data_IF_415045994845
#
_entry.id   IF_415045994845
#
_cell.length_a   1.000
_cell.length_b   1.000
_cell.length_c   1.000
_cell.angle_alpha   90.00
_cell.angle_beta   90.00
_cell.angle_gamma   90.00
#
_symmetry.space_group_name_H-M   'P 1'
#
loop_
_entity.id
_entity.type
_entity.pdbx_description
1 polymer ?
#
# COMPACT_ATOMS: atom_id res chain seq x y z
N UNK A 1 -7.62 2.99 3.32
CA UNK A 1 -7.50 3.69 4.59
C UNK A 1 -8.47 3.02 5.43
N UNK A 2 -7.91 2.30 6.82
CA UNK A 2 -8.91 1.53 7.56
C UNK A 2 -9.18 1.98 8.56
N UNK A 3 -9.91 2.32 9.69
CA UNK A 3 -10.10 3.21 11.06
C UNK A 3 -11.32 2.09 11.35
N UNK A 4 -11.19 1.96 13.26
CA UNK A 4 -12.14 1.89 13.62
C UNK A 4 -12.71 0.50 13.11
N UNK A 5 -12.09 -0.66 12.41
CA UNK A 5 -12.51 -1.85 11.57
C UNK A 5 -13.23 -1.37 10.14
N UNK A 6 -12.80 -0.48 9.95
CA UNK A 6 -13.58 0.21 8.94
C UNK A 6 -12.83 0.87 7.49
N UNK A 7 -13.33 0.31 6.29
CA UNK A 7 -12.36 0.61 4.87
C UNK A 7 -13.24 2.87 5.30
N UNK A 8 -12.18 3.79 5.63
CA UNK A 8 -12.58 5.08 5.31
C UNK A 8 -12.46 5.59 4.41
N UNK A 9 -11.53 5.31 3.70
CA UNK A 9 -10.82 6.08 2.86
C UNK A 9 -9.99 5.73 1.46
N UNK A 10 -9.91 5.71 0.44
CA UNK A 10 -8.70 5.37 -0.53
C UNK A 10 -8.43 6.63 -1.27
N UNK A 11 -6.68 6.45 -1.80
CA UNK A 11 -5.89 6.85 -2.66
C UNK A 11 -5.76 6.05 -3.70
N UNK A 12 -5.27 6.36 -4.51
CA UNK A 12 -4.41 5.78 -6.00
C UNK A 12 -4.08 6.87 -7.00
N UNK A 13 -2.82 6.91 -7.44
CA UNK A 13 -2.04 7.50 -7.94
C UNK A 13 -1.15 7.06 -9.16
N UNK A 14 -0.79 7.32 -10.61
CA UNK A 14 0.19 7.02 -11.21
C UNK A 14 1.69 7.81 -11.14
N UNK A 15 2.65 7.22 -11.11
CA UNK A 15 3.74 8.00 -10.75
C UNK A 15 4.64 7.71 -11.78
N UNK A 16 5.48 8.90 -12.08
CA UNK A 16 6.66 8.65 -13.01
C UNK A 16 7.40 8.89 -12.69
N UNK A 17 7.99 7.13 -13.16
CA UNK A 17 9.38 6.86 -12.37
C UNK A 17 10.49 7.53 -12.54
N UNK A 18 11.58 7.06 -11.49
CA UNK A 18 12.62 7.96 -11.68
C UNK A 18 13.60 6.84 -10.95
N UNK A 19 14.90 6.88 -11.76
CA UNK A 19 14.71 6.79 -13.24
C UNK A 19 13.85 6.23 -14.26
N UNK A 20 12.96 7.42 -15.43
CA UNK A 20 12.24 6.74 -16.21
C UNK A 20 12.55 5.75 -17.38
N UNK A 21 12.60 4.70 -16.46
CA UNK A 21 12.97 3.43 -16.78
C UNK A 21 11.93 2.32 -16.73
N UNK A 22 11.31 1.38 -17.62
CA UNK A 22 10.42 0.62 -18.00
C UNK A 22 10.91 -1.14 -18.07
N UNK A 23 10.84 -1.82 -16.77
CA UNK A 23 11.13 -3.43 -17.33
C UNK A 23 10.00 -4.28 -17.71
N UNK A 24 10.23 -4.77 -18.65
CA UNK A 24 9.59 -5.36 -19.87
C UNK A 24 8.73 -6.46 -18.71
N UNK A 25 9.47 -7.12 -17.75
CA UNK A 25 8.98 -8.24 -16.99
C UNK A 25 7.40 -7.38 -15.90
N UNK A 26 8.05 -6.74 -15.60
CA UNK A 26 7.17 -5.57 -14.53
C UNK A 26 5.68 -5.20 -15.54
N UNK A 27 6.05 -5.08 -16.35
CA UNK A 27 4.77 -4.35 -17.39
C UNK A 27 3.45 -5.24 -17.45
N UNK A 28 4.24 -6.72 -17.87
CA UNK A 28 3.65 -7.87 -17.84
C UNK A 28 3.02 -8.30 -17.09
N UNK A 29 3.26 -7.81 -15.59
CA UNK A 29 2.60 -8.06 -14.34
C UNK A 29 1.39 -7.03 -13.95
N UNK A 30 1.86 -5.62 -14.18
CA UNK A 30 0.69 -4.34 -13.90
C UNK A 30 0.24 -4.09 -14.94
N UNK A 31 0.27 -4.07 -16.23
CA UNK A 31 0.21 -3.09 -17.44
C UNK A 31 -0.03 -2.36 -17.68
N UNK A 32 1.03 -1.03 -16.57
CA UNK A 32 1.21 0.30 -16.64
C UNK A 32 1.90 0.43 -17.67
N UNK A 33 2.30 0.95 -18.38
CA UNK A 33 2.67 1.43 -20.00
C UNK A 33 3.32 3.21 -19.30
N UNK A 34 4.53 3.01 -20.32
CA UNK A 34 5.29 4.65 -20.35
C UNK A 34 4.35 5.53 -20.82
N UNK A 35 3.21 5.66 -21.69
CA UNK A 35 2.45 6.47 -21.88
C UNK A 35 1.36 6.90 -20.85
N UNK A 36 1.47 6.37 -20.06
CA UNK A 36 0.57 6.31 -19.08
C UNK A 36 0.77 6.86 -18.07
N UNK A 37 2.11 7.07 -17.67
CA UNK A 37 3.04 7.59 -16.91
C UNK A 37 3.97 9.11 -16.64
N UNK A 38 4.05 9.22 -18.47
CA UNK A 38 4.95 10.48 -18.88
C UNK A 38 4.39 11.69 -18.09
N UNK A 39 3.33 11.79 -18.12
CA UNK A 39 2.16 13.07 -17.69
C UNK A 39 2.31 12.73 -16.02
N UNK A 40 2.36 11.93 -15.31
CA UNK A 40 1.97 11.27 -14.17
C UNK A 40 2.82 12.03 -13.17
N UNK A 41 2.31 12.88 -11.96
CA UNK A 41 3.64 13.21 -11.30
C UNK A 41 4.32 12.50 -10.42
N UNK A 42 5.68 12.80 -10.28
CA UNK A 42 6.63 12.36 -9.28
C UNK A 42 6.33 11.83 -8.01
N UNK A 43 6.99 10.88 -7.22
CA UNK A 43 6.80 9.94 -6.14
C UNK A 43 7.12 10.85 -4.69
N UNK A 44 7.99 11.91 -5.00
CA UNK A 44 7.90 13.08 -3.96
C UNK A 44 6.47 13.81 -3.54
N UNK A 45 5.74 13.98 -4.71
CA UNK A 45 4.53 15.26 -4.81
C UNK A 45 3.39 13.80 -4.53
N UNK A 46 3.36 12.95 -5.40
CA UNK A 46 1.89 11.51 -4.57
C UNK A 46 2.20 11.21 -3.19
N UNK A 47 3.64 11.32 -2.35
CA UNK A 47 3.57 10.85 -1.09
C UNK A 47 3.17 11.79 -0.29
N UNK A 48 3.32 13.33 -0.38
CA UNK A 48 2.80 14.55 0.07
C UNK A 48 1.43 14.61 -0.14
N UNK A 49 0.88 14.72 -0.79
CA UNK A 49 -0.80 14.14 -1.18
C UNK A 49 -0.99 12.59 0.11
N UNK A 50 -0.59 12.01 -0.30
CA UNK A 50 -0.75 10.41 0.81
C UNK A 50 -0.67 10.71 1.91
N UNK A 51 0.57 11.87 2.28
CA UNK A 51 0.77 12.30 3.87
C UNK A 51 -0.65 13.13 4.37
N UNK A 52 -0.94 14.49 3.48
CA UNK A 52 -2.34 14.87 3.62
C UNK A 52 -3.43 14.13 4.10
N UNK A 53 -3.82 13.22 2.98
CA UNK A 53 -4.79 12.65 3.34
C UNK A 53 -5.36 11.65 4.37
N UNK A 54 -3.67 11.27 4.74
CA UNK A 54 -3.58 10.80 6.18
C UNK A 54 -3.94 11.58 7.42
N UNK A 55 -3.15 12.58 7.18
CA UNK A 55 -3.42 13.88 7.94
C UNK A 55 -5.03 13.91 8.47
N UNK A 56 -5.88 14.25 7.52
CA UNK A 56 -7.21 14.55 7.12
C UNK A 56 -7.94 12.93 7.73
N UNK A 57 -7.56 12.23 7.50
CA UNK A 57 -8.72 11.23 7.98
C UNK A 57 -7.89 10.69 9.67
N UNK A 58 -7.15 10.71 10.14
CA UNK A 58 -6.16 10.25 10.90
C UNK A 58 -6.05 11.85 12.14
N UNK A 59 -6.19 12.27 12.20
CA UNK A 59 -5.62 13.75 12.44
C UNK A 59 -6.61 14.85 12.32
N UNK A 60 -8.15 14.71 12.15
CA UNK A 60 -8.51 15.52 11.49
C UNK A 60 -8.38 17.48 12.77
N UNK A 61 -8.44 17.40 13.47
CA UNK A 61 -8.16 17.94 14.84
C UNK A 61 -6.84 18.85 14.93
N UNK A 62 -5.47 18.11 14.16
CA UNK A 62 -4.43 19.05 14.08
C UNK A 62 -4.27 20.33 13.73
N UNK A 63 -3.47 21.38 13.94
CA UNK A 63 -2.93 22.27 12.99
C UNK A 63 -1.41 21.17 12.51
N UNK A 64 -1.37 22.01 10.81
CA UNK A 64 -0.34 21.34 10.05
C UNK A 64 0.98 21.66 10.83
N UNK A 65 1.52 20.55 10.92
CA UNK A 65 2.99 21.21 11.87
C UNK A 65 3.57 19.75 11.01
N UNK A 66 4.97 20.03 11.46
CA UNK A 66 5.50 18.41 10.62
C UNK A 66 5.21 17.25 10.90
N UNK A 67 3.94 16.67 10.52
CA UNK A 67 3.04 15.68 9.77
C UNK A 67 3.63 14.00 9.86
N UNK A 68 5.08 14.23 9.52
CA UNK A 68 6.23 13.18 8.94
C UNK A 68 6.04 11.96 10.12
N UNK A 69 6.30 12.31 11.12
CA UNK A 69 6.58 11.77 12.57
C UNK A 69 5.00 11.43 12.93
N UNK A 70 4.03 11.89 13.08
CA UNK A 70 2.54 11.52 13.41
C UNK A 70 2.27 10.51 12.65
N UNK A 71 2.39 10.56 11.05
CA UNK A 71 2.09 9.72 10.03
C UNK A 71 3.28 8.14 10.57
N UNK A 72 4.16 8.52 11.17
CA UNK A 72 4.81 7.18 11.50
C UNK A 72 4.59 6.19 12.56
N UNK A 73 3.14 6.97 12.95
CA UNK A 73 2.28 6.45 14.31
C UNK A 73 1.34 5.43 13.87
N UNK A 74 0.93 5.27 12.57
CA UNK A 74 0.10 4.84 11.80
C UNK A 74 0.48 3.59 11.37
N UNK A 75 0.36 2.29 11.64
CA UNK A 75 0.82 0.95 10.79
C UNK A 75 0.58 1.31 9.85
N UNK A 76 1.19 0.66 8.52
CA UNK A 76 1.33 0.31 7.37
C UNK A 76 0.71 -1.10 7.30
N UNK A 77 0.12 -1.63 6.74
CA UNK A 77 -0.26 -3.29 5.92
C UNK A 77 0.12 -3.71 4.13
N UNK A 78 0.42 -4.45 4.53
CA UNK A 78 0.38 -5.08 3.13
C UNK A 78 0.71 -6.64 3.14
N UNK A 79 0.38 -7.23 1.75
CA UNK A 79 0.73 -8.62 2.20
C UNK A 79 1.94 -9.13 1.33
N UNK A 80 2.59 -9.64 2.43
CA UNK A 80 4.17 -9.82 2.06
C UNK A 80 4.96 -8.15 2.08
N UNK A 81 4.56 -7.54 3.50
CA UNK A 81 4.93 -6.69 3.65
C UNK A 81 6.31 -6.35 3.47
N UNK A 82 7.36 -6.82 3.60
CA UNK A 82 8.57 -6.78 3.21
C UNK A 82 9.14 -6.22 1.86
N UNK A 83 7.88 -7.26 1.23
CA UNK A 83 8.83 -6.85 -0.38
C UNK A 83 8.03 -4.81 -0.17
N UNK A 84 7.11 -4.56 0.03
CA UNK A 84 6.45 -3.02 0.07
C UNK A 84 7.58 -2.20 0.91
N UNK A 85 7.39 -2.19 1.85
CA UNK A 85 8.73 -1.55 2.97
C UNK A 85 10.04 -1.71 2.29
N UNK A 86 10.14 -2.71 1.59
CA UNK A 86 11.65 -2.73 0.78
C UNK A 86 11.65 -1.76 -0.42
N UNK A 87 10.43 -1.53 -1.20
CA UNK A 87 10.14 -1.17 -2.70
C UNK A 87 10.27 1.10 -1.30
N UNK A 88 9.83 1.13 -0.84
CA UNK A 88 9.05 2.28 -0.01
C UNK A 88 10.44 2.52 0.20
N UNK A 89 11.39 2.52 1.12
CA UNK A 89 12.36 2.91 1.63
C UNK A 89 13.75 2.76 0.29
N UNK A 90 13.66 2.19 -1.19
CA UNK A 90 14.19 2.22 -1.88
C UNK A 90 13.71 3.33 -2.44
N UNK A 91 12.76 3.94 -2.69
CA UNK A 91 12.05 5.25 -3.71
C UNK A 91 12.50 5.82 -2.78
N UNK A 92 12.68 6.35 -1.45
CA UNK A 92 12.83 7.14 -0.60
C UNK A 92 13.95 7.67 -0.86
N UNK A 93 15.24 6.97 -0.80
CA UNK A 93 16.30 6.86 -1.25
C UNK A 93 16.99 7.61 -2.47
N UNK A 94 15.97 7.43 -4.11
CA UNK A 94 15.96 7.57 -4.89
C UNK A 94 15.56 9.33 -4.70
N UNK A 95 14.98 9.63 -4.01
CA UNK A 95 14.45 11.00 -3.64
C UNK A 95 14.87 12.29 -2.76
N UNK A 96 16.01 11.48 -2.40
CA UNK A 96 16.74 11.72 -1.26
C UNK A 96 15.82 12.34 0.07
N UNK A 97 14.70 11.50 0.31
CA UNK A 97 13.57 11.75 1.57
C UNK A 97 13.85 11.44 2.74
N UNK A 98 14.01 11.92 3.63
CA UNK A 98 14.54 11.13 4.81
C UNK A 98 12.67 10.29 5.17
N UNK A 99 13.21 8.54 5.31
CA UNK A 99 12.54 7.35 5.69
C UNK A 99 12.33 7.45 6.78
N UNK A 100 11.03 7.78 7.47
CA UNK A 100 10.63 7.29 8.92
C UNK A 100 10.32 6.07 9.13
N UNK A 101 10.77 6.04 10.82
CA UNK A 101 10.51 4.06 10.72
C UNK A 101 8.87 3.75 10.63
N UNK A 102 8.13 3.49 9.61
CA UNK A 102 7.05 3.43 9.61
C UNK A 102 6.99 1.91 9.84
N UNK A 103 6.01 2.00 10.41
CA UNK A 103 5.56 0.35 11.41
C UNK A 103 5.17 -0.71 10.21
N UNK A 104 5.09 -2.17 9.58
CA UNK A 104 4.46 -2.76 8.81
C UNK A 104 3.78 -3.81 9.56
N UNK A 105 2.50 -4.31 9.10
CA UNK A 105 2.16 -5.63 10.09
C UNK A 105 2.25 -6.45 8.44
N UNK A 106 2.07 -7.78 8.41
CA UNK A 106 1.70 -8.64 7.41
C UNK A 106 0.78 -9.41 7.06
N UNK A 107 -0.20 -9.28 6.52
CA UNK A 107 -1.37 -10.15 6.47
C UNK A 107 -0.94 -11.46 5.82
N UNK A 108 0.08 -11.42 5.26
CA UNK A 108 0.65 -12.84 4.73
C UNK A 108 0.91 -14.09 5.89
N UNK A 109 1.98 -13.56 6.97
CA UNK A 109 2.29 -13.96 8.38
C UNK A 109 0.98 -13.60 8.84
N UNK A 110 0.25 -13.07 9.26
CA UNK A 110 -1.07 -13.18 9.69
C UNK A 110 -2.09 -14.78 9.52
N UNK A 111 -1.93 -14.64 8.05
CA UNK A 111 -3.06 -15.69 7.26
C UNK A 111 -2.28 -16.64 7.42
N UNK A 112 -1.16 -16.85 7.30
CA UNK A 112 -0.25 -18.25 7.51
C UNK A 112 -0.40 -19.31 9.48
N UNK A 113 -0.87 -17.79 10.50
CA UNK A 113 -0.95 -18.13 11.14
C UNK A 113 -2.45 -18.78 11.97
N UNK A 114 -3.19 -18.23 11.21
CA UNK A 114 -4.70 -18.25 11.50
C UNK A 114 -5.37 -19.01 10.22
N UNK A 115 -4.77 -19.54 9.36
CA UNK A 115 -5.34 -20.17 8.56
C UNK A 115 -5.00 -22.12 8.44
N UNK A 116 -3.11 -21.81 8.43
CA UNK A 116 -2.36 -22.66 7.94
C UNK A 116 -2.39 -23.57 7.11
N UNK A 117 -2.37 -24.65 7.31
CA UNK A 117 -2.83 -25.63 5.74
C UNK A 117 -4.41 -25.82 5.45
N UNK A 118 -5.32 -25.37 6.13
CA UNK A 118 -6.76 -24.67 5.49
C UNK A 118 -6.95 -24.72 4.36
N UNK A 119 -5.65 -23.34 3.67
CA UNK A 119 -5.58 -22.83 2.86
C UNK A 119 -4.69 -23.89 1.74
N UNK A 120 -5.05 -23.67 0.34
CA UNK A 120 -4.29 -24.35 -0.64
C UNK A 120 -3.10 -23.38 -0.98
N UNK A 121 -2.93 -22.25 -0.48
CA UNK A 121 -2.25 -20.93 -0.75
C UNK A 121 -2.49 -20.15 0.29
N UNK A 122 -1.22 -19.04 0.22
CA UNK A 122 -1.57 -17.93 0.76
C UNK A 122 -0.83 -16.22 0.23
N UNK A 123 -1.60 -16.64 -1.34
CA UNK A 123 -1.83 -15.81 -2.06
C UNK A 123 -2.26 -14.40 -1.83
N UNK A 124 -2.88 -13.16 -1.98
CA UNK A 124 -3.60 -12.43 -1.44
C UNK A 124 -4.97 -12.99 -1.87
N UNK A 125 -5.33 -13.11 -3.26
CA UNK A 125 -6.66 -13.63 -3.75
C UNK A 125 -6.77 -14.79 -2.84
N UNK A 126 -6.29 -15.70 -2.48
CA UNK A 126 -6.73 -16.87 -1.81
C UNK A 126 -7.21 -16.75 -0.69
N UNK A 127 -6.32 -15.48 0.06
CA UNK A 127 -6.66 -15.27 1.55
C UNK A 127 -8.06 -13.83 1.78
N UNK A 128 -7.71 -13.80 0.64
CA UNK A 128 -9.31 -12.36 0.52
C UNK A 128 -10.40 -13.17 0.52
N UNK A 129 -10.70 -14.30 -0.22
CA UNK A 129 -11.80 -14.95 -0.34
C UNK A 129 -12.43 -16.00 0.70
N UNK A 130 -11.31 -16.41 1.90
CA UNK A 130 -10.98 -16.99 2.70
C UNK A 130 -11.94 -16.17 3.63
N UNK A 131 -10.91 -14.43 3.56
CA UNK A 131 -11.80 -13.96 4.64
C UNK A 131 -12.95 -12.58 4.29
N UNK A 132 -13.91 -13.18 3.56
CA UNK A 132 -15.00 -13.00 2.43
C UNK A 132 -14.76 -11.87 1.46
N UNK A 133 -13.92 -11.60 0.96
CA UNK A 133 -13.85 -10.40 -0.24
C UNK A 133 -13.54 -10.90 -1.02
N UNK A 134 -13.89 -10.76 -2.00
CA UNK A 134 -14.31 -11.15 -3.48
C UNK A 134 -13.32 -10.31 -4.18
N UNK A 135 -11.78 -10.46 -4.30
CA UNK A 135 -11.14 -9.67 -5.20
C UNK A 135 -11.27 -9.96 -6.52
N UNK A 136 -11.83 -8.95 -7.06
CA UNK A 136 -11.96 -8.52 -8.58
C UNK A 136 -10.76 -7.44 -9.30
N UNK A 137 -10.25 -7.65 -10.08
CA UNK A 137 -9.12 -7.05 -11.65
C UNK A 137 -7.50 -6.85 -10.60
N UNK A 138 -7.13 -8.47 -9.62
CA UNK A 138 -6.29 -9.18 -9.42
C UNK A 138 -5.01 -7.78 -10.25
N UNK A 139 -3.77 -7.65 -9.57
CA UNK A 139 -2.43 -6.60 -9.83
C UNK A 139 -3.00 -5.20 -10.39
N UNK A 140 -4.06 -4.76 -10.31
CA UNK A 140 -4.91 -3.33 -10.33
C UNK A 140 -4.71 -2.91 -8.47
N UNK A 141 -3.11 -1.92 -8.08
CA UNK A 141 -2.63 -1.51 -7.17
C UNK A 141 -3.89 -1.32 -6.13
N UNK A 142 -4.85 -0.82 -6.75
CA UNK A 142 -6.15 -0.14 -5.07
C UNK A 142 -6.65 -1.27 -5.12
N UNK A 143 -7.32 -2.29 -6.37
CA UNK A 143 -8.08 -3.88 -5.41
C UNK A 143 -7.12 -4.65 -4.80
N UNK A 144 -5.84 -4.69 -4.65
CA UNK A 144 -4.97 -5.24 -4.30
C UNK A 144 -4.55 -4.92 -2.92
N UNK A 145 -4.55 -3.15 -2.57
CA UNK A 145 -5.08 -2.75 -1.33
C UNK A 145 -5.99 -2.54 -0.86
N UNK A 146 -6.90 -2.51 -1.34
CA UNK A 146 -8.58 -2.76 -0.81
C UNK A 146 -8.98 -4.66 -0.39
N UNK A 147 -8.06 -5.63 -0.96
CA UNK A 147 -8.28 -6.87 -1.22
C UNK A 147 -7.85 -6.79 0.52
N UNK A 148 -6.29 -6.57 0.79
CA UNK A 148 -4.98 -6.24 1.96
C UNK A 148 -6.03 -5.90 3.06
N UNK A 149 -6.47 -4.47 3.08
CA UNK A 149 -7.01 -4.26 3.97
C UNK A 149 -8.28 -4.80 4.54
N UNK A 150 -9.36 -5.19 3.78
CA UNK A 150 -10.46 -6.53 4.27
C UNK A 150 -9.79 -7.67 5.24
N UNK A 151 -8.75 -8.01 4.48
CA UNK A 151 -7.86 -9.47 5.25
C UNK A 151 -7.60 -8.37 6.43
N UNK A 152 -6.75 -7.53 6.77
CA UNK A 152 -6.33 -6.80 7.65
C UNK A 152 -7.59 -6.47 8.80
N UNK A 153 -8.95 -6.13 8.67
CA UNK A 153 -9.43 -5.98 9.12
C UNK A 153 -10.43 -7.67 10.21
N UNK A 154 -10.00 -8.57 9.04
CA UNK A 154 -10.40 -10.05 9.62
C UNK A 154 -9.44 -10.29 10.53
N UNK A 155 -8.10 -10.21 10.61
CA UNK A 155 -7.00 -11.10 11.10
C UNK A 155 -6.65 -10.10 11.90
N UNK A 156 -6.15 -8.92 11.91
CA UNK A 156 -5.28 -8.53 12.97
C UNK A 156 -6.36 -7.15 13.66
#
# INVERSE_FOLDING_TARGET
>A
MVRDGQMVDSFYSLIQPEPNYYNYWCQQVHGITQIETDDAPVFSKVWQQLEGRIVDVFFPDQEPDDNRYKIATIPFVAHNARFDEGCLKAVFRVYQMDYPDYRFYDTLTASRRQFGQSLPNHQLQTVAAACGYDLQNHHYALADAEACAAIAIYLL
#
